data_IF_297086495561
#
_entry.id   IF_297086495561
#
_cell.length_a   1.000
_cell.length_b   1.000
_cell.length_c   1.000
_cell.angle_alpha   90.00
_cell.angle_beta   90.00
_cell.angle_gamma   90.00
#
_symmetry.space_group_name_H-M   'P 1'
#
loop_
_entity.id
_entity.type
_entity.pdbx_description
1 polymer ?
#
# COMPACT_ATOMS: atom_id res chain seq x y z
N UNK A 1 16.83 -9.66 -10.93
CA UNK A 1 15.75 -10.87 -10.37
C UNK A 1 15.56 -9.75 -9.33
N UNK A 2 15.35 -8.76 -8.68
CA UNK A 2 14.52 -8.28 -7.82
C UNK A 2 13.21 -7.86 -7.83
N UNK A 3 12.64 -8.03 -8.60
CA UNK A 3 10.98 -7.96 -9.13
C UNK A 3 10.64 -9.07 -8.89
N UNK A 4 11.22 -10.09 -9.59
CA UNK A 4 10.34 -11.81 -9.97
C UNK A 4 10.57 -12.66 -8.53
N UNK A 5 11.34 -12.27 -7.40
CA UNK A 5 10.94 -13.19 -6.43
C UNK A 5 10.58 -12.80 -4.97
N UNK A 6 10.44 -11.06 -5.04
CA UNK A 6 10.06 -10.48 -3.58
C UNK A 6 8.51 -10.03 -3.46
N UNK A 7 7.60 -10.50 -2.14
CA UNK A 7 6.59 -9.96 -2.06
C UNK A 7 7.08 -7.98 -2.23
N UNK A 8 8.00 -7.34 -2.53
CA UNK A 8 8.61 -5.96 -2.25
C UNK A 8 7.46 -5.39 -3.68
N UNK A 9 7.51 -6.19 -4.72
CA UNK A 9 6.58 -6.07 -6.09
C UNK A 9 5.22 -5.90 -5.48
N UNK A 10 4.68 -6.57 -4.47
CA UNK A 10 3.28 -6.38 -4.47
C UNK A 10 3.05 -5.40 -3.73
N UNK A 11 3.66 -5.00 -2.66
CA UNK A 11 4.23 -3.78 -2.00
C UNK A 11 4.11 -2.69 -2.25
N UNK A 12 4.51 -2.74 -3.79
CA UNK A 12 4.11 -1.42 -4.51
C UNK A 12 3.04 -1.37 -5.59
N UNK A 13 2.59 -2.51 -5.95
CA UNK A 13 1.38 -2.54 -6.90
C UNK A 13 0.41 -2.75 -6.40
N UNK A 14 -0.04 -3.30 -5.34
CA UNK A 14 -1.30 -2.99 -4.43
C UNK A 14 -1.98 -2.39 -4.10
N UNK A 15 -1.26 -1.40 -3.11
CA UNK A 15 -1.64 -0.15 -2.64
C UNK A 15 -1.62 0.89 -3.92
N UNK A 16 -1.01 0.77 -4.66
CA UNK A 16 -1.14 1.91 -6.22
C UNK A 16 -2.82 1.17 -6.49
N UNK A 17 -3.05 0.32 -6.64
CA UNK A 17 -3.87 -0.78 -7.40
C UNK A 17 -5.11 -0.09 -6.51
N UNK A 18 -5.38 0.18 -5.16
CA UNK A 18 -6.66 0.17 -4.35
C UNK A 18 -6.56 1.64 -4.28
N UNK A 19 -5.09 2.66 -4.24
CA UNK A 19 -5.43 3.85 -4.16
C UNK A 19 -6.22 4.28 -5.71
N UNK A 20 -5.91 3.92 -7.13
CA UNK A 20 -6.69 4.17 -8.25
C UNK A 20 -7.85 3.72 -7.92
N UNK A 21 -8.31 2.56 -7.24
CA UNK A 21 -10.18 2.12 -7.17
C UNK A 21 -10.43 3.40 -6.37
N UNK A 22 -10.36 3.29 -4.51
CA UNK A 22 -10.28 4.88 -4.29
C UNK A 22 -10.51 6.14 -5.31
N UNK A 23 -9.86 6.54 -5.59
CA UNK A 23 -9.65 7.65 -6.60
C UNK A 23 -11.01 7.50 -7.77
N UNK A 24 -11.01 6.60 -8.72
CA UNK A 24 -11.72 6.09 -9.25
C UNK A 24 -13.46 6.22 -8.96
N UNK A 25 -14.03 5.90 -7.44
CA UNK A 25 -14.84 5.40 -6.84
C UNK A 25 -15.24 6.77 -6.27
N UNK A 26 -14.59 7.60 -5.75
CA UNK A 26 -14.96 9.14 -5.02
C UNK A 26 -14.19 10.13 -5.73
N UNK A 27 -13.85 10.46 -6.97
CA UNK A 27 -13.32 11.67 -7.78
C UNK A 27 -14.66 11.36 -8.20
N UNK A 28 -14.92 13.01 -7.81
CA UNK A 28 -16.58 14.26 -8.70
C UNK A 28 -15.48 14.78 -9.92
N UNK A 29 -16.01 14.23 -10.97
CA UNK A 29 -15.11 14.78 -12.21
C UNK A 29 -13.91 14.41 -12.74
N UNK A 30 -13.40 13.54 -12.01
CA UNK A 30 -12.27 12.69 -12.53
C UNK A 30 -10.75 12.97 -11.98
N UNK A 31 -11.00 14.47 -11.54
CA UNK A 31 -9.98 15.40 -10.21
C UNK A 31 -9.93 14.45 -9.10
N UNK A 32 -8.93 14.15 -8.90
CA UNK A 32 -8.05 13.66 -7.42
C UNK A 32 -8.10 15.14 -6.26
N UNK A 33 -8.63 15.42 -5.37
CA UNK A 33 -8.23 16.34 -4.56
C UNK A 33 -7.02 15.92 -3.55
N UNK A 34 -6.33 16.91 -3.07
CA UNK A 34 -5.50 16.36 -2.01
C UNK A 34 -5.80 15.33 -1.27
N UNK A 35 -6.78 16.08 -0.11
CA UNK A 35 -7.67 15.02 0.84
C UNK A 35 -8.21 13.87 0.28
N UNK A 36 -8.19 13.43 -0.86
CA UNK A 36 -8.83 12.24 -1.41
C UNK A 36 -7.69 11.48 -1.89
N UNK A 37 -6.74 11.55 -2.31
CA UNK A 37 -5.40 11.18 -2.29
C UNK A 37 -4.69 10.80 -1.22
N UNK A 38 -4.79 11.47 0.14
CA UNK A 38 -4.14 11.32 1.02
C UNK A 38 -4.69 10.13 1.90
N UNK A 39 -6.52 10.00 1.90
CA UNK A 39 -7.26 9.10 2.33
C UNK A 39 -7.09 8.07 1.47
N UNK A 40 -7.38 7.93 -0.02
CA UNK A 40 -6.95 6.87 -0.54
C UNK A 40 -5.02 5.95 0.00
N UNK A 41 -4.41 6.77 -0.17
CA UNK A 41 -2.82 6.57 0.45
C UNK A 41 -3.12 5.80 1.51
N UNK A 42 -4.01 6.46 2.93
CA UNK A 42 -3.52 5.74 4.18
C UNK A 42 -4.81 4.67 4.22
N UNK A 43 -5.75 4.46 3.39
CA UNK A 43 -7.00 3.35 3.02
C UNK A 43 -5.77 2.33 2.50
N UNK A 44 -4.88 2.08 1.36
CA UNK A 44 -4.40 1.43 0.81
C UNK A 44 -3.23 0.90 1.56
N UNK A 45 -2.31 1.60 2.04
CA UNK A 45 -1.20 1.33 3.25
C UNK A 45 -2.21 0.28 4.94
N UNK A 46 -3.59 0.82 4.81
CA UNK A 46 -4.05 -0.29 5.76
C UNK A 46 -4.19 -1.49 5.65
N UNK A 47 -4.53 -1.55 4.15
CA UNK A 47 -4.96 -2.85 3.54
C UNK A 47 -3.81 -3.70 2.91
N UNK A 48 -2.77 -3.29 2.51
CA UNK A 48 -1.75 -3.68 2.79
C UNK A 48 -0.88 -3.98 3.85
N UNK A 49 -1.18 -3.41 4.90
CA UNK A 49 -0.35 -4.39 6.69
C UNK A 49 -1.57 -5.21 6.90
N UNK A 50 -3.01 -5.28 6.70
CA UNK A 50 -3.51 -6.16 7.03
C UNK A 50 -3.33 -7.58 6.06
N UNK A 51 -3.19 -7.29 4.89
CA UNK A 51 -2.82 -8.48 3.85
C UNK A 51 -0.96 -8.83 4.14
N UNK A 52 -0.07 -7.92 4.80
CA UNK A 52 1.28 -8.92 4.70
C UNK A 52 0.77 -9.72 6.36
N UNK A 53 0.22 -9.37 6.88
CA UNK A 53 -0.10 -9.91 8.28
C UNK A 53 -0.48 -11.20 8.26
N UNK A 54 -1.34 -11.47 7.11
CA UNK A 54 -2.20 -12.60 7.08
C UNK A 54 -1.56 -13.19 5.67
N UNK A 55 -0.57 -12.98 5.05
CA UNK A 55 0.38 -13.67 3.96
C UNK A 55 1.25 -14.45 4.98
N UNK A 56 2.06 -13.21 5.94
CA UNK A 56 2.73 -13.98 7.21
C UNK A 56 2.67 -14.91 8.33
N UNK A 57 1.30 -15.01 8.47
CA UNK A 57 0.67 -16.18 9.41
C UNK A 57 0.90 -17.56 8.14
N UNK A 58 0.47 -17.23 6.69
CA UNK A 58 0.31 -18.25 5.82
C UNK A 58 2.01 -18.69 5.74
N UNK A 59 2.66 -18.20 5.89
CA UNK A 59 4.30 -18.33 5.28
C UNK A 59 5.31 -18.68 6.44
N UNK A 60 4.86 -19.66 7.26
CA UNK A 60 5.37 -20.74 8.37
C UNK A 60 6.71 -21.17 7.97
N UNK A 61 6.79 -21.31 6.58
CA UNK A 61 7.79 -22.19 5.68
C UNK A 61 9.08 -20.98 5.02
N UNK A 62 9.89 -21.37 5.90
CA UNK A 62 11.25 -20.77 5.53
C UNK A 62 12.07 -20.25 4.12
N UNK A 63 10.93 -19.36 3.49
CA UNK A 63 11.34 -19.16 2.01
C UNK A 63 11.41 -17.43 2.31
N UNK A 64 12.81 -17.37 3.25
CA UNK A 64 13.47 -16.00 3.77
C UNK A 64 13.73 -15.35 2.22
N UNK A 65 12.79 -14.64 1.63
CA UNK A 65 13.02 -13.56 0.54
C UNK A 65 13.37 -12.29 1.55
N UNK A 66 14.58 -12.21 1.22
CA UNK A 66 15.17 -10.83 1.59
C UNK A 66 14.75 -9.40 0.95
N UNK A 67 13.37 -9.50 1.38
CA UNK A 67 12.54 -8.45 1.29
C UNK A 67 11.83 -7.80 2.63
N UNK A 68 11.78 -6.20 3.00
CA UNK A 68 10.35 -6.02 4.01
C UNK A 68 9.55 -6.64 4.09
N UNK A 69 8.81 -7.20 5.29
CA UNK A 69 7.39 -7.79 5.05
C UNK A 69 6.40 -6.49 4.35
N UNK A 70 5.08 -6.90 4.07
CA UNK A 70 4.33 -6.33 3.29
C UNK A 70 3.65 -5.57 4.10
N UNK A 71 3.99 -5.72 5.51
CA UNK A 71 3.48 -4.90 6.63
C UNK A 71 4.17 -3.59 6.88
N UNK A 72 5.48 -3.95 6.52
CA UNK A 72 6.39 -2.48 6.86
C UNK A 72 5.86 -2.07 5.29
N UNK A 73 5.61 -1.62 4.29
CA UNK A 73 5.13 -1.08 3.10
C UNK A 73 4.12 -0.82 3.07
N UNK A 74 3.02 -1.31 4.24
CA UNK A 74 1.48 -0.62 4.42
C UNK A 74 1.95 0.43 5.09
N UNK A 75 2.99 0.27 6.46
CA UNK A 75 3.57 1.17 7.21
C UNK A 75 4.32 2.86 6.16
N UNK A 76 4.55 2.60 5.24
CA UNK A 76 5.13 3.12 4.48
C UNK A 76 4.24 4.34 3.65
N UNK A 77 2.98 3.47 3.07
CA UNK A 77 2.26 3.94 2.39
C UNK A 77 1.08 5.25 3.73
N UNK A 78 1.07 4.71 4.72
CA UNK A 78 -0.11 5.21 5.49
C UNK A 78 0.92 6.75 6.07
N UNK A 79 2.33 6.45 6.24
CA UNK A 79 3.40 7.30 6.74
C UNK A 79 3.25 8.97 5.40
N UNK A 80 2.94 8.34 4.05
CA UNK A 80 2.98 8.88 3.08
C UNK A 80 1.77 9.34 2.76
N UNK A 81 0.56 9.07 3.13
CA UNK A 81 -0.81 9.73 3.08
C UNK A 81 -1.06 11.11 4.27
N UNK A 82 -0.14 10.61 5.46
CA UNK A 82 -0.20 11.64 6.42
C UNK A 82 0.78 12.73 6.20
N UNK A 83 1.79 12.68 5.34
CA UNK A 83 2.61 14.08 4.65
C UNK A 83 2.02 14.55 3.93
N UNK A 84 1.38 13.92 2.89
CA UNK A 84 0.39 14.21 1.54
C UNK A 84 -0.64 15.30 2.48
N UNK A 85 -1.34 14.77 3.16
CA UNK A 85 -2.49 15.59 4.14
C UNK A 85 -1.80 16.59 4.88
N UNK A 86 -0.42 16.68 5.40
CA UNK A 86 0.03 17.55 5.60
C UNK A 86 0.89 18.51 4.89
N UNK A 87 1.29 18.54 3.41
CA UNK A 87 1.36 19.07 2.66
C UNK A 87 1.01 20.40 2.34
N UNK A 88 1.04 21.57 2.98
CA UNK A 88 0.42 22.78 2.94
C UNK A 88 0.08 23.37 1.34
#
# INVERSE_FOLDING_TARGET
MIISRGLGLLGLLFPIIVLLLVIYVFSIDGNATKPMLAFGLVISGILTVFFGLILYKKSNKKHDLFFMPLSIWGIIWIILGLLVYNAV
#
